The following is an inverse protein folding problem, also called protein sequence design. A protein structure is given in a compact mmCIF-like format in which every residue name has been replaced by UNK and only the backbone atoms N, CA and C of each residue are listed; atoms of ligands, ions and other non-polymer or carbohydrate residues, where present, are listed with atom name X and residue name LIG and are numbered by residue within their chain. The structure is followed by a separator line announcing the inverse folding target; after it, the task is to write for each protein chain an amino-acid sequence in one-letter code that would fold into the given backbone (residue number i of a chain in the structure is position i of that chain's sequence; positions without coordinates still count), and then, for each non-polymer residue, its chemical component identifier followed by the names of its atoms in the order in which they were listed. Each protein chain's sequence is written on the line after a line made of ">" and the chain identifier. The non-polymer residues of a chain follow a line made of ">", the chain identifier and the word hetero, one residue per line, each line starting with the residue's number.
data_IF_591277363637
#
_entry.id   IF_591277363637
#
_cell.length_a   1.000
_cell.length_b   1.000
_cell.length_c   1.000
_cell.angle_alpha   90.00
_cell.angle_beta   90.00
_cell.angle_gamma   90.00
#
_symmetry.space_group_name_H-M   'P 1'
#
loop_
_entity.id
_entity.type
_entity.pdbx_description
1 polymer ?
#
# COMPACT_ATOMS: atom_id res chain seq x y z
N UNK A 1 38.11 -12.26 11.76
CA UNK A 1 36.76 -11.76 11.39
C UNK A 1 36.04 -11.65 12.96
N UNK A 2 35.29 -10.75 12.81
CA UNK A 2 34.35 -10.97 14.18
C UNK A 2 32.80 -11.10 13.28
N UNK A 3 32.31 -12.05 14.18
CA UNK A 3 31.08 -12.32 14.04
C UNK A 3 29.61 -11.12 14.24
N UNK A 4 28.80 -10.79 13.06
CA UNK A 4 28.17 -10.37 13.74
C UNK A 4 27.07 -10.23 14.19
N UNK A 5 27.14 -9.50 15.71
CA UNK A 5 25.91 -9.56 16.74
C UNK A 5 24.59 -10.40 16.53
N UNK A 6 23.68 -10.99 17.20
CA UNK A 6 22.54 -11.49 16.92
C UNK A 6 21.61 -10.36 16.53
N UNK A 7 21.57 -9.44 17.19
CA UNK A 7 20.66 -8.45 16.98
C UNK A 7 21.42 -7.41 16.36
N UNK A 8 22.16 -7.57 15.28
CA UNK A 8 22.90 -6.84 13.89
C UNK A 8 22.40 -7.39 13.29
N UNK A 9 22.28 -8.81 13.15
CA UNK A 9 21.80 -9.68 12.45
C UNK A 9 20.47 -9.53 12.24
N UNK A 10 19.46 -9.55 13.06
CA UNK A 10 18.17 -8.95 13.23
C UNK A 10 17.85 -7.97 12.23
N UNK A 11 18.42 -6.90 13.02
CA UNK A 11 18.27 -5.61 12.04
C UNK A 11 18.20 -5.35 10.93
N UNK A 12 19.36 -6.74 9.76
CA UNK A 12 19.75 -6.36 8.60
C UNK A 12 18.45 -7.18 7.83
N UNK A 13 18.01 -8.29 8.73
CA UNK A 13 17.38 -9.02 8.07
C UNK A 13 15.83 -8.58 8.12
N UNK A 14 15.47 -7.84 9.22
CA UNK A 14 14.24 -6.80 9.28
C UNK A 14 14.74 -5.72 7.85
N UNK A 15 15.83 -5.01 7.72
CA UNK A 15 16.05 -4.61 6.56
C UNK A 15 16.10 -4.79 5.38
N UNK A 16 16.60 -6.21 4.98
CA UNK A 16 16.29 -6.82 3.86
C UNK A 16 14.31 -7.13 3.52
N UNK A 17 14.19 -7.63 4.51
CA UNK A 17 13.01 -7.96 4.36
C UNK A 17 11.72 -6.41 3.79
N UNK A 18 11.82 -5.37 4.45
CA UNK A 18 11.33 -4.29 4.16
C UNK A 18 11.51 -4.14 2.52
N UNK A 19 13.03 -4.12 2.47
CA UNK A 19 13.03 -3.95 1.00
C UNK A 19 12.54 -4.58 0.23
N UNK A 20 12.82 -6.05 0.43
CA UNK A 20 12.19 -6.84 -0.93
C UNK A 20 10.52 -6.76 -1.05
N UNK A 21 9.99 -6.18 0.17
CA UNK A 21 8.27 -5.54 0.25
C UNK A 21 8.19 -4.63 -0.82
N UNK A 22 8.92 -3.73 -0.12
CA UNK A 22 8.92 -2.39 -1.24
C UNK A 22 8.92 -2.56 -2.65
N UNK A 23 10.23 -3.32 -3.47
CA UNK A 23 11.00 -3.93 -4.65
C UNK A 23 9.42 -4.45 -5.16
N UNK A 24 8.66 -5.33 -4.23
CA UNK A 24 7.15 -6.13 -4.52
C UNK A 24 6.43 -4.99 -5.07
N UNK A 25 6.26 -3.93 -4.14
CA UNK A 25 4.96 -3.03 -4.38
C UNK A 25 5.00 -2.02 -5.76
N UNK A 26 6.88 -1.81 -5.59
CA UNK A 26 7.43 -0.94 -6.65
C UNK A 26 6.53 -1.56 -8.07
N UNK A 27 6.91 -2.87 -8.85
CA UNK A 27 6.32 -3.76 -9.80
C UNK A 27 5.17 -3.96 -9.78
N UNK A 28 4.54 -3.66 -8.89
CA UNK A 28 2.55 -4.03 -9.03
C UNK A 28 2.54 -2.77 -9.45
N UNK A 29 3.20 -1.21 -8.63
CA UNK A 29 2.31 -0.52 -9.07
C UNK A 29 3.02 0.10 -10.23
N UNK A 30 3.89 -0.27 -11.16
CA UNK A 30 4.45 0.07 -12.19
C UNK A 30 3.80 -0.48 -13.51
N UNK A 31 3.20 -1.82 -13.28
CA UNK A 31 2.55 -2.57 -13.96
C UNK A 31 0.82 -1.92 -14.18
N UNK A 32 0.30 -1.39 -12.65
CA UNK A 32 -0.90 -0.81 -12.88
C UNK A 32 -0.88 0.53 -14.09
N UNK A 33 0.06 1.07 -13.57
CA UNK A 33 0.15 2.29 -14.53
C UNK A 33 1.05 2.08 -15.29
N UNK A 34 1.57 1.14 -16.18
CA UNK A 34 2.10 1.12 -17.25
C UNK A 34 0.16 0.48 -18.35
N UNK A 35 0.02 -0.25 -17.32
CA UNK A 35 -1.75 -0.84 -17.77
C UNK A 35 -2.76 0.75 -18.11
N UNK A 36 -2.71 1.20 -17.00
CA UNK A 36 -3.63 2.95 -17.36
C UNK A 36 -2.84 3.51 -18.29
N UNK A 37 -1.76 4.02 -18.31
CA UNK A 37 -1.30 4.48 -19.67
C UNK A 37 -1.60 3.90 -21.04
N UNK A 38 -1.41 2.63 -21.36
CA UNK A 38 -2.10 1.86 -22.31
C UNK A 38 -4.01 1.85 -22.74
N UNK A 39 -4.34 1.74 -21.57
CA UNK A 39 -5.72 1.85 -21.95
C UNK A 39 -6.86 2.73 -21.34
N UNK A 40 -6.52 3.87 -21.02
CA UNK A 40 -7.29 4.96 -20.63
C UNK A 40 -7.35 5.53 -21.91
N UNK A 41 -8.36 5.89 -21.97
CA UNK A 41 -9.39 6.85 -22.89
C UNK A 41 -9.40 8.13 -22.64
N UNK A 42 -8.81 8.57 -21.22
CA UNK A 42 -9.47 10.53 -20.84
C UNK A 42 -8.15 10.15 -19.70
N UNK A 43 -7.47 11.31 -19.74
CA UNK A 43 -7.00 11.92 -18.33
C UNK A 43 -7.03 11.41 -16.81
N UNK A 44 -8.80 12.08 -17.16
CA UNK A 44 -9.92 11.38 -15.37
C UNK A 44 -9.62 9.92 -15.34
N UNK A 45 -9.81 9.07 -16.64
CA UNK A 45 -9.48 7.43 -15.89
C UNK A 45 -8.12 7.18 -15.64
N UNK A 46 -7.01 8.00 -16.80
CA UNK A 46 -5.48 7.76 -16.48
C UNK A 46 -5.41 7.90 -14.59
N UNK A 47 -5.54 9.13 -14.23
CA UNK A 47 -5.68 9.98 -12.81
C UNK A 47 -6.07 8.78 -12.07
N UNK A 48 -7.32 8.25 -12.19
CA UNK A 48 -8.18 7.21 -11.20
C UNK A 48 -7.52 6.09 -11.28
N UNK A 49 -6.87 5.26 -12.29
CA UNK A 49 -6.04 4.23 -12.07
C UNK A 49 -5.02 3.97 -11.65
N UNK A 50 -3.94 5.17 -11.92
CA UNK A 50 -2.57 5.79 -10.79
C UNK A 50 -3.10 6.04 -9.29
N UNK A 51 -4.02 6.33 -9.13
CA UNK A 51 -4.40 7.17 -7.71
C UNK A 51 -4.65 5.20 -7.13
N UNK A 52 -5.62 4.40 -7.85
CA UNK A 52 -5.51 3.16 -7.12
C UNK A 52 -4.31 2.21 -6.91
N UNK A 53 -4.12 2.56 -8.02
CA UNK A 53 -2.53 1.78 -7.54
C UNK A 53 -1.73 2.10 -6.04
N UNK A 54 -1.82 2.86 -5.83
CA UNK A 54 -1.00 3.68 -4.47
C UNK A 54 -2.23 3.17 -3.14
N UNK A 55 -3.24 2.36 -3.54
CA UNK A 55 -3.63 2.49 -2.37
C UNK A 55 -3.15 1.12 -2.14
N UNK A 56 -3.26 1.24 -0.16
CA UNK A 56 -2.85 0.77 0.93
C UNK A 56 -3.78 -0.26 1.16
N UNK A 57 -3.61 -2.06 1.16
CA UNK A 57 -4.47 -2.37 1.85
C UNK A 57 -4.93 -2.00 3.57
N UNK A 58 -6.29 -2.71 3.60
CA UNK A 58 -7.11 -2.40 5.06
C UNK A 58 -6.36 -3.31 6.13
N UNK A 59 -5.55 -2.48 6.78
CA UNK A 59 -5.24 -2.80 8.17
C UNK A 59 -6.28 -3.40 9.24
N UNK A 60 -6.05 -4.29 10.08
CA UNK A 60 -7.13 -4.59 11.17
C UNK A 60 -8.32 -3.52 11.95
N UNK A 61 -7.21 -3.09 12.14
CA UNK A 61 -7.60 -1.50 13.03
C UNK A 61 -8.84 -1.07 12.03
N UNK A 62 -8.41 -0.62 10.14
CA UNK A 62 -9.26 0.02 9.39
C UNK A 62 -10.64 -0.83 9.47
N UNK A 63 -10.56 -2.55 9.38
CA UNK A 63 -12.14 -3.08 9.52
C UNK A 63 -12.07 -2.90 10.70
N UNK A 64 -11.89 -2.77 12.01
CA UNK A 64 -13.00 -2.55 12.96
C UNK A 64 -13.84 -1.11 12.87
N UNK A 65 -12.73 0.07 12.50
CA UNK A 65 -13.33 0.96 12.28
C UNK A 65 -14.44 1.54 11.35
N UNK A 66 -14.98 0.61 10.32
CA UNK A 66 -15.45 0.34 9.65
C UNK A 66 -16.73 -0.32 9.93
N UNK A 67 -17.03 -0.78 11.00
CA UNK A 67 -18.36 -1.38 11.64
C UNK A 67 -18.85 -0.33 12.80
N UNK A 68 -18.25 0.82 12.94
CA UNK A 68 -18.89 2.17 13.64
C UNK A 68 -19.01 2.89 12.02
N UNK A 69 -20.67 2.54 11.68
CA UNK A 69 -21.15 2.73 10.62
C UNK A 69 -21.71 4.33 10.44
N UNK A 70 -21.59 5.04 9.34
CA UNK A 70 -21.71 6.12 8.86
C UNK A 70 -23.35 6.80 9.31
N UNK A 71 -23.98 5.97 10.09
CA UNK A 71 -25.57 6.37 10.30
C UNK A 71 -25.37 6.82 11.64
N UNK A 72 -24.52 7.66 12.35
CA UNK A 72 -24.17 8.28 13.55
C UNK A 72 -24.20 9.92 13.43
N UNK A 73 -24.26 10.34 12.05
CA UNK A 73 -23.65 11.94 11.74
C UNK A 73 -25.02 12.49 11.13
N UNK A 74 -26.46 11.32 10.84
CA UNK A 74 -27.74 12.42 10.60
C UNK A 74 -28.72 12.56 11.47
N UNK A 75 -28.26 12.32 12.71
CA UNK A 75 -29.64 12.05 13.48
C UNK A 75 -29.06 13.39 14.81
N UNK A 76 -28.91 14.66 13.90
CA UNK A 76 -29.13 15.61 14.65
C UNK A 76 -29.35 17.07 14.15
N UNK A 77 -31.03 16.71 13.77
CA UNK A 77 -31.66 17.83 13.78
C UNK A 77 -32.89 18.04 14.73
#
# INVERSE_FOLDING_TARGET
>A
MSTPSRTENQRLYMELQNAIEQDKLYWLRNDAKIKAAVSSKSYDEFREYVAAAHLKSLTKEDKERKQRSWTTLTDSE
#
